data_IF_642860456735
#
_entry.id   IF_642860456735
#
_cell.length_a   1.000
_cell.length_b   1.000
_cell.length_c   1.000
_cell.angle_alpha   90.00
_cell.angle_beta   90.00
_cell.angle_gamma   90.00
#
_symmetry.space_group_name_H-M   'P 1'
#
loop_
_entity.id
_entity.type
_entity.pdbx_description
1 polymer ?
#
# COMPACT_ATOMS: atom_id res chain seq x y z
N UNK A 1 5.56 8.39 2.55
CA UNK A 1 4.63 8.70 1.76
C UNK A 1 5.08 8.91 0.44
N UNK A 2 3.86 8.16 -0.16
CA UNK A 2 3.62 7.16 -1.37
C UNK A 2 2.76 8.15 -2.13
N UNK A 3 2.89 9.44 -3.14
CA UNK A 3 2.02 10.24 -3.32
C UNK A 3 1.93 9.80 -5.00
N UNK A 4 2.62 9.08 -5.44
CA UNK A 4 2.47 8.54 -6.75
C UNK A 4 2.43 7.04 -7.10
N UNK A 5 1.85 6.37 -7.99
CA UNK A 5 2.09 5.00 -8.16
C UNK A 5 1.53 4.82 -9.61
N UNK A 6 2.04 3.45 -10.34
CA UNK A 6 1.66 3.54 -12.07
C UNK A 6 0.88 2.09 -11.90
N UNK A 7 -0.14 2.36 -12.74
CA UNK A 7 -0.83 1.33 -12.96
C UNK A 7 -0.52 -0.03 -13.89
N UNK A 8 -0.69 -1.42 -13.59
CA UNK A 8 -0.36 -2.05 -15.30
C UNK A 8 -1.36 -1.87 -16.17
N UNK A 9 -2.65 -0.96 -16.16
CA UNK A 9 -2.82 -0.44 -16.93
C UNK A 9 -2.47 0.88 -17.71
N UNK A 10 -1.34 1.22 -17.62
CA UNK A 10 -0.92 2.61 -18.30
C UNK A 10 -1.41 3.88 -17.54
N UNK A 11 -2.08 3.88 -16.46
CA UNK A 11 -2.71 5.18 -15.95
C UNK A 11 -1.76 5.42 -14.86
N UNK A 12 -1.02 7.03 -14.47
CA UNK A 12 -0.72 7.07 -13.17
C UNK A 12 -1.57 7.67 -12.62
N UNK A 13 -1.50 7.54 -10.67
CA UNK A 13 -1.99 7.83 -10.33
C UNK A 13 -0.90 9.19 -9.48
N UNK A 14 -1.59 10.21 -8.87
CA UNK A 14 -0.72 11.33 -8.36
C UNK A 14 -1.89 11.80 -7.09
N UNK A 15 -1.35 11.59 -6.14
CA UNK A 15 -2.55 12.69 -4.88
C UNK A 15 -1.56 13.68 -5.24
N UNK A 16 -2.30 14.89 -5.07
CA UNK A 16 -2.20 16.21 -4.91
C UNK A 16 -2.96 16.67 -3.77
N UNK A 17 -2.15 17.34 -2.48
CA UNK A 17 -3.43 17.68 -1.12
C UNK A 17 -4.34 16.98 -0.94
N UNK A 18 -5.37 17.46 -1.39
CA UNK A 18 -6.86 16.54 -1.16
C UNK A 18 -7.18 15.35 -2.10
N UNK A 19 -6.30 16.22 -3.28
CA UNK A 19 -7.17 15.19 -4.62
C UNK A 19 -6.30 14.18 -5.55
N UNK A 20 -7.22 13.25 -5.82
CA UNK A 20 -6.24 12.06 -6.22
C UNK A 20 -7.13 12.36 -8.01
N UNK A 21 -5.69 12.63 -8.79
CA UNK A 21 -5.79 12.65 -10.16
C UNK A 21 -4.95 11.45 -11.08
N UNK A 22 -5.26 11.10 -12.22
CA UNK A 22 -5.32 9.98 -12.24
C UNK A 22 -4.83 10.50 -14.09
N UNK A 23 -3.57 10.01 -14.98
CA UNK A 23 -3.47 10.58 -16.12
C UNK A 23 -3.26 9.10 -16.65
N UNK A 24 -3.50 8.92 -18.29
CA UNK A 24 -3.83 8.07 -19.04
C UNK A 24 -2.38 8.24 -19.78
N UNK A 25 -1.63 7.25 -19.69
CA UNK A 25 -0.34 7.42 -20.71
C UNK A 25 -0.53 7.51 -21.98
N UNK A 26 -1.22 6.20 -22.38
CA UNK A 26 -1.96 6.06 -24.13
C UNK A 26 -2.59 6.94 -24.36
N UNK A 27 -3.35 7.83 -23.70
CA UNK A 27 -4.36 8.61 -24.60
C UNK A 27 -4.13 10.38 -23.66
N UNK A 28 -2.93 10.49 -22.99
CA UNK A 28 -2.86 11.83 -22.35
C UNK A 28 -3.78 12.42 -21.76
N UNK A 29 -4.61 11.79 -21.46
CA UNK A 29 -6.07 11.85 -20.51
C UNK A 29 -5.94 12.48 -19.38
N UNK A 30 -6.18 13.41 -18.34
CA UNK A 30 -6.44 13.40 -16.90
C UNK A 30 -7.59 13.61 -16.60
N UNK A 31 -7.77 12.57 -16.04
CA UNK A 31 -9.32 12.98 -14.52
C UNK A 31 -8.87 12.83 -13.35
N UNK A 32 -10.08 13.55 -12.84
CA UNK A 32 -9.73 13.40 -11.43
C UNK A 32 -10.98 12.32 -10.86
N UNK A 33 -10.16 11.59 -9.79
CA UNK A 33 -10.95 10.89 -9.24
C UNK A 33 -11.81 11.14 -7.83
N UNK A 34 -10.97 11.47 -7.03
CA UNK A 34 -11.96 12.03 -6.02
C UNK A 34 -10.90 13.41 -5.20
N UNK A 35 -12.05 13.91 -4.37
CA UNK A 35 -11.34 15.01 -3.77
C UNK A 35 -11.58 14.64 -1.80
N UNK A 36 -11.30 15.19 -1.15
CA UNK A 36 -11.38 14.91 0.29
C UNK A 36 -11.43 16.50 0.80
N UNK A 37 -11.22 17.55 0.28
CA UNK A 37 -11.29 18.82 0.62
C UNK A 37 -12.91 18.81 2.09
N UNK A 38 -13.35 18.35 1.28
CA UNK A 38 -15.06 18.49 2.22
C UNK A 38 -14.76 17.86 3.33
N UNK A 39 -14.23 16.84 3.88
CA UNK A 39 -13.22 15.90 4.80
C UNK A 39 -12.19 16.81 5.45
N UNK A 40 -11.73 17.90 5.09
CA UNK A 40 -10.42 18.81 5.53
C UNK A 40 -9.31 17.39 5.75
N UNK A 41 -8.78 16.49 4.85
CA UNK A 41 -8.45 15.18 5.17
C UNK A 41 -7.34 15.42 3.85
N UNK A 42 -5.66 14.99 3.84
CA UNK A 42 -4.82 15.02 3.22
C UNK A 42 -4.48 13.74 2.62
N UNK A 43 -4.15 13.72 1.82
CA UNK A 43 -3.33 12.37 1.38
C UNK A 43 -2.14 11.86 1.47
N UNK A 44 -1.76 10.69 2.10
CA UNK A 44 -0.89 10.31 2.52
C UNK A 44 0.03 9.25 1.69
N UNK A 45 -0.79 8.24 1.01
CA UNK A 45 -0.09 7.49 0.45
C UNK A 45 -1.44 7.26 -1.10
N UNK A 46 -0.99 6.35 -2.08
CA UNK A 46 -1.57 6.34 -3.65
C UNK A 46 -1.03 4.98 -3.45
N UNK A 47 -1.44 3.67 -3.73
CA UNK A 47 -0.98 2.56 -4.18
C UNK A 47 -2.27 1.86 -5.39
N UNK A 48 -1.70 1.29 -6.78
CA UNK A 48 -2.48 0.18 -7.15
C UNK A 48 -2.78 -0.65 -6.78
N UNK A 49 -3.52 -1.47 -7.44
CA UNK A 49 -4.16 -2.80 -7.23
C UNK A 49 -3.14 -3.33 -8.23
N UNK A 50 -2.46 -4.73 -8.19
CA UNK A 50 -2.08 -5.45 -9.22
C UNK A 50 -2.93 -5.69 -10.67
N UNK A 51 -4.18 -5.91 -10.94
CA UNK A 51 -4.77 -5.86 -11.92
C UNK A 51 -4.85 -4.46 -12.38
N UNK A 52 -4.44 -3.58 -11.52
CA UNK A 52 -4.93 -1.87 -12.58
C UNK A 52 -6.52 -1.19 -12.23
N UNK A 53 -7.32 -2.51 -11.76
CA UNK A 53 -8.73 -1.84 -11.78
C UNK A 53 -9.35 -1.31 -10.04
N UNK A 54 -7.63 -0.92 -9.30
CA UNK A 54 -8.73 -0.56 -8.05
C UNK A 54 -7.45 0.32 -7.25
N UNK A 55 -7.65 1.27 -6.63
CA UNK A 55 -6.59 2.31 -6.35
C UNK A 55 -7.01 2.67 -4.65
N UNK A 56 -5.86 1.91 -3.74
CA UNK A 56 -6.06 2.32 -2.38
C UNK A 56 -5.26 3.93 -2.40
N UNK A 57 -6.35 4.92 -1.06
CA UNK A 57 -5.89 5.66 -1.29
C UNK A 57 -6.00 5.73 0.47
N UNK A 58 -4.93 5.98 0.90
CA UNK A 58 -4.35 6.31 2.59
C UNK A 58 -4.50 7.89 3.29
N UNK A 59 -5.05 8.02 3.81
CA UNK A 59 -5.59 9.58 4.61
C UNK A 59 -4.45 10.06 5.92
N UNK A 60 -4.47 10.86 5.73
CA UNK A 60 -3.90 11.63 6.98
C UNK A 60 -4.23 11.66 8.50
N UNK A 61 -6.15 11.35 8.68
CA UNK A 61 -6.81 10.78 9.64
C UNK A 61 -6.58 9.47 9.78
N UNK A 62 -6.05 8.12 9.08
CA UNK A 62 -5.83 7.14 9.36
C UNK A 62 -7.05 6.09 8.44
N UNK A 63 -7.30 6.91 7.21
CA UNK A 63 -8.55 6.10 6.69
C UNK A 63 -7.90 5.46 5.41
N UNK A 64 -7.99 4.40 4.81
CA UNK A 64 -7.44 3.96 3.56
C UNK A 64 -9.13 3.81 3.08
N UNK A 65 -9.30 4.26 1.63
CA UNK A 65 -10.22 4.07 0.92
C UNK A 65 -9.61 3.37 -0.78
N UNK A 66 -10.54 2.50 -0.98
CA UNK A 66 -10.53 2.04 -2.13
C UNK A 66 -11.21 2.46 -3.01
N UNK A 67 -11.36 2.54 -4.10
CA UNK A 67 -11.41 3.48 -5.56
C UNK A 67 -11.78 2.01 -6.65
N UNK A 68 -12.52 2.11 -7.07
CA UNK A 68 -12.42 1.35 -8.55
C UNK A 68 -12.67 2.61 -9.63
N UNK A 69 -11.62 2.32 -10.23
CA UNK A 69 -11.23 3.62 -10.88
C UNK A 69 -11.79 3.64 -12.41
N UNK A 70 -12.22 2.54 -12.65
CA UNK A 70 -13.32 2.64 -14.24
C UNK A 70 -15.09 2.96 -13.71
N UNK A 71 -15.32 2.74 -12.48
CA UNK A 71 -16.27 3.56 -12.11
C UNK A 71 -16.20 4.98 -12.02
N UNK A 72 -15.28 5.07 -10.77
CA UNK A 72 -15.03 6.08 -10.28
C UNK A 72 -15.52 6.35 -9.15
N UNK A 73 -15.69 5.04 -8.64
CA UNK A 73 -16.34 5.14 -7.42
C UNK A 73 -15.98 4.80 -6.00
N UNK A 74 -15.94 5.47 -5.05
CA UNK A 74 -15.96 3.99 -3.75
C UNK A 74 -16.42 3.26 -3.22
N UNK A 75 -15.34 2.45 -3.33
CA UNK A 75 -15.49 0.69 -2.86
C UNK A 75 -16.07 0.25 -1.11
N UNK A 76 -14.63 0.73 -0.69
CA UNK A 76 -14.48 0.56 0.64
C UNK A 76 -13.94 1.77 1.29
N UNK A 77 -13.99 1.90 2.62
CA UNK A 77 -13.91 2.79 3.82
C UNK A 77 -12.75 1.84 5.10
N UNK A 78 -11.65 1.38 5.18
CA UNK A 78 -10.94 1.10 6.06
C UNK A 78 -10.54 1.49 7.15
N UNK A 79 -11.08 1.57 7.86
CA UNK A 79 -10.71 2.46 9.50
C UNK A 79 -9.89 1.18 10.37
N UNK A 80 -9.23 2.05 11.10
CA UNK A 80 -8.83 1.74 12.36
C UNK A 80 -7.27 2.08 12.63
N UNK A 81 -6.36 2.56 11.39
CA UNK A 81 -5.48 3.92 11.97
C UNK A 81 -5.67 4.63 12.68
N UNK A 82 -4.77 5.18 13.53
CA UNK A 82 -5.27 6.26 14.57
C UNK A 82 -4.07 7.44 14.22
N UNK A 83 -3.40 7.15 13.03
CA UNK A 83 -2.55 8.30 12.54
C UNK A 83 -2.35 8.37 10.90
N UNK A 84 -1.29 8.95 10.70
CA UNK A 84 -1.93 9.09 8.84
C UNK A 84 -0.95 7.27 8.52
N UNK A 85 -2.08 7.45 7.08
CA UNK A 85 -1.70 5.94 6.15
C UNK A 85 -0.27 6.63 5.40
N UNK A 86 1.16 6.24 5.69
CA UNK A 86 1.80 6.64 5.04
C UNK A 86 2.30 5.58 3.74
N UNK A 87 2.22 4.04 4.22
CA UNK A 87 2.03 3.21 3.05
C UNK A 87 1.24 2.49 3.02
N UNK A 88 0.86 2.34 1.26
CA UNK A 88 0.29 0.86 1.44
C UNK A 88 0.65 0.00 0.14
N UNK A 89 0.09 -1.13 0.76
CA UNK A 89 0.79 -1.84 -0.48
C UNK A 89 -0.51 -3.04 -1.07
N UNK A 90 -0.70 -3.33 -2.17
CA UNK A 90 -1.58 -4.80 -2.29
C UNK A 90 -0.84 -6.23 -3.28
N UNK A 91 -1.68 -6.95 -1.77
CA UNK A 91 -1.55 -8.40 -2.97
C UNK A 91 -2.52 -8.48 -3.35
N UNK A 92 -2.83 -9.62 -3.76
CA UNK A 92 -3.70 -10.31 -4.73
C UNK A 92 -5.18 -9.96 -3.85
N UNK A 93 -5.52 -9.93 -2.75
CA UNK A 93 -6.89 -9.93 -1.80
C UNK A 93 -6.40 -9.44 -0.29
N UNK A 94 -5.29 -9.33 -0.20
CA UNK A 94 -4.70 -8.85 1.14
C UNK A 94 -4.18 -7.64 1.02
N UNK A 95 -4.54 -6.36 1.94
CA UNK A 95 -4.10 -5.36 1.16
C UNK A 95 -3.30 -4.53 2.85
N UNK A 96 -2.28 -4.15 2.53
CA UNK A 96 -1.11 -4.40 4.09
C UNK A 96 -1.23 -2.62 3.89
N UNK A 97 -1.17 -1.55 5.14
CA UNK A 97 -1.67 -0.33 5.05
C UNK A 97 -0.40 0.07 6.65
N UNK A 98 0.24 0.92 6.26
CA UNK A 98 1.27 1.45 7.44
C UNK A 98 1.01 2.63 7.69
N UNK A 99 1.11 3.04 9.27
CA UNK A 99 0.91 4.24 9.94
C UNK A 99 1.99 4.86 10.88
N UNK A 100 1.12 6.31 10.66
CA UNK A 100 2.41 6.89 12.07
C UNK A 100 2.20 6.48 13.71
N UNK A 101 0.93 5.93 13.75
CA UNK A 101 -0.03 4.86 15.13
C UNK A 101 1.12 3.81 15.42
N UNK A 102 2.36 3.75 14.41
CA UNK A 102 3.31 2.77 15.07
C UNK A 102 2.92 1.49 14.69
N UNK A 103 1.70 1.04 13.60
CA UNK A 103 1.42 -0.09 13.32
C UNK A 103 1.10 -0.72 11.95
N UNK A 104 1.15 -1.73 11.80
CA UNK A 104 0.69 -1.94 10.34
C UNK A 104 -0.29 -3.13 10.36
N UNK A 105 -1.60 -2.47 9.19
CA UNK A 105 -2.71 -3.42 9.69
C UNK A 105 -2.28 -4.25 8.06
N UNK A 106 -3.75 -5.53 7.99
CA UNK A 106 -3.17 -6.66 7.23
C UNK A 106 -4.95 -7.07 6.66
N UNK A 107 -5.72 -6.54 5.84
CA UNK A 107 -6.83 -6.37 5.83
C UNK A 107 -7.43 -7.08 4.75
N UNK A 108 -7.71 -8.53 4.41
CA UNK A 108 -8.86 -8.74 3.28
C UNK A 108 -9.60 -7.88 2.35
N UNK A 109 -9.83 -7.45 1.22
CA UNK A 109 -10.32 -6.67 0.56
C UNK A 109 -11.72 -7.04 -0.36
N UNK A 110 -11.56 -8.84 0.11
CA UNK A 110 -12.91 -8.62 -0.15
C UNK A 110 -14.52 -8.84 0.80
N UNK A 111 -13.80 -8.99 1.80
CA UNK A 111 -14.54 -9.15 2.95
C UNK A 111 -14.32 -7.40 3.61
N UNK A 112 -15.85 -6.85 3.67
CA UNK A 112 -16.05 -5.74 4.47
C UNK A 112 -15.78 -5.68 5.55
N UNK A 113 -14.84 -4.60 5.57
CA UNK A 113 -13.94 -4.26 7.02
C UNK A 113 -13.38 -5.56 8.25
N UNK A 114 -12.81 -7.03 6.96
CA UNK A 114 -11.98 -7.86 7.81
C UNK A 114 -10.81 -7.58 7.74
N UNK A 115 -10.22 -7.22 9.31
CA UNK A 115 -9.17 -6.65 9.67
C UNK A 115 -8.53 -8.51 9.88
N UNK A 116 -7.43 -8.56 9.32
CA UNK A 116 -7.15 -10.21 9.37
C UNK A 116 -6.19 -9.87 10.52
N UNK A 117 -5.40 -8.77 10.61
CA UNK A 117 -4.39 -8.80 11.18
C UNK A 117 -3.53 -7.46 12.14
N UNK A 118 -3.43 -7.21 12.87
CA UNK A 118 -2.61 -6.11 13.07
C UNK A 118 -1.43 -6.48 13.97
N UNK A 119 -0.15 -5.79 13.07
CA UNK A 119 1.35 -6.34 13.71
C UNK A 119 1.86 -5.13 14.49
N UNK A 120 2.10 -4.91 15.23
CA UNK A 120 2.70 -4.32 16.82
C UNK A 120 4.13 -4.29 16.84
N UNK A 121 4.93 -3.29 17.20
CA UNK A 121 6.63 -3.23 17.72
C UNK A 121 7.31 -2.73 16.92
N UNK A 122 6.59 -1.76 16.00
CA UNK A 122 7.47 -0.90 15.30
C UNK A 122 7.71 0.60 16.46
N UNK A 123 8.24 1.22 17.15
CA UNK A 123 8.81 2.35 17.56
C UNK A 123 8.29 3.77 16.96
N UNK A 124 8.31 3.68 15.37
CA UNK A 124 7.93 4.62 14.35
C UNK A 124 7.65 4.58 13.45
N UNK A 125 6.62 5.44 12.99
CA UNK A 125 6.40 5.60 11.99
C UNK A 125 6.44 4.29 10.63
N UNK A 126 5.52 3.74 9.73
CA UNK A 126 5.32 2.62 9.33
C UNK A 126 5.93 3.58 7.81
N UNK A 127 6.26 4.05 6.99
CA UNK A 127 6.64 4.91 6.29
C UNK A 127 6.53 4.15 4.27
N UNK A 128 7.16 3.14 4.75
CA UNK A 128 7.40 2.08 3.16
C UNK A 128 6.52 0.54 3.60
N UNK A 129 5.83 -0.28 2.52
CA UNK A 129 6.02 -1.20 2.62
C UNK A 129 5.83 -2.13 1.70
N UNK A 130 6.43 -3.24 1.19
CA UNK A 130 6.82 -3.85 0.21
C UNK A 130 6.18 -5.70 0.52
N UNK A 131 5.44 -5.69 -0.53
CA UNK A 131 4.62 -6.99 -0.53
C UNK A 131 4.83 -7.97 -1.39
N UNK A 132 6.36 -9.07 -1.19
CA UNK A 132 6.30 -9.92 -1.66
C UNK A 132 5.69 -11.44 -1.73
N UNK A 133 5.16 -11.78 -2.72
CA UNK A 133 4.60 -12.95 -2.86
C UNK A 133 5.65 -13.88 -3.06
N UNK A 134 4.87 -15.03 -2.89
CA UNK A 134 5.92 -16.80 -2.67
C UNK A 134 5.21 -17.31 -3.28
N UNK A 135 5.83 -17.67 -5.11
CA UNK A 135 5.65 -18.34 -5.86
C UNK A 135 6.53 -19.44 -6.02
N UNK A 136 6.26 -20.63 -5.52
CA UNK A 136 7.15 -21.93 -5.09
C UNK A 136 7.90 -21.97 -6.42
N UNK A 137 8.17 -21.02 -7.16
CA UNK A 137 9.11 -20.91 -8.00
C UNK A 137 10.23 -19.57 -8.07
N UNK A 138 9.75 -18.92 -6.92
CA UNK A 138 11.14 -17.82 -7.09
C UNK A 138 12.06 -17.79 -5.89
N UNK A 139 12.11 -18.95 -5.65
CA UNK A 139 13.64 -18.95 -4.84
C UNK A 139 14.94 -18.96 -5.55
N UNK A 140 14.95 -18.74 -7.36
CA UNK A 140 15.67 -18.69 -7.95
C UNK A 140 15.89 -17.21 -8.47
N UNK A 141 14.52 -16.37 -8.47
CA UNK A 141 14.43 -15.36 -9.53
C UNK A 141 14.48 -13.75 -8.44
N UNK A 142 14.43 -13.92 -7.12
CA UNK A 142 14.87 -12.81 -6.17
C UNK A 142 16.47 -12.89 -5.53
N UNK A 143 17.39 -13.59 -6.59
CA UNK A 143 18.29 -13.88 -6.88
C UNK A 143 18.72 -13.59 -8.19
N UNK A 144 18.31 -13.46 -9.41
CA UNK A 144 18.16 -13.02 -10.89
C UNK A 144 18.71 -11.82 -11.34
N UNK A 145 17.50 -10.80 -10.39
CA UNK A 145 17.70 -9.21 -10.84
C UNK A 145 18.86 -8.05 -10.16
N UNK A 146 20.06 -8.64 -10.64
CA UNK A 146 21.00 -7.97 -10.42
C UNK A 146 20.89 -5.96 -10.64
N UNK A 147 19.95 -5.72 -10.85
CA UNK A 147 19.15 -4.66 -10.55
C UNK A 147 18.86 -3.88 -9.46
N UNK A 148 17.70 -5.17 -9.12
CA UNK A 148 16.90 -4.56 -7.62
C UNK A 148 18.10 -5.20 -6.02
N UNK A 149 19.35 -6.05 -6.32
CA UNK A 149 20.31 -5.76 -5.50
C UNK A 149 21.20 -4.62 -5.22
N UNK A 150 21.03 -4.03 -6.92
CA UNK A 150 21.65 -2.91 -6.47
C UNK A 150 20.70 -1.21 -5.75
N UNK A 151 19.58 -1.63 -5.94
CA UNK A 151 18.91 -0.47 -5.09
C UNK A 151 18.46 -1.14 -4.02
N UNK A 152 18.41 -1.81 -3.57
CA UNK A 152 17.89 -2.30 -2.59
C UNK A 152 19.07 -2.27 -1.02
N UNK A 153 19.60 -1.37 -0.73
CA UNK A 153 21.24 -1.73 0.41
C UNK A 153 20.94 -2.78 1.28
N UNK A 154 21.87 -3.68 2.02
CA UNK A 154 21.99 -4.52 2.70
C UNK A 154 21.00 -4.30 4.27
N UNK A 155 20.88 -3.26 4.25
CA UNK A 155 20.42 -2.39 5.40
C UNK A 155 18.80 -2.16 5.50
N UNK A 156 18.35 -2.44 4.25
CA UNK A 156 17.11 -2.30 4.03
C UNK A 156 16.31 -3.55 4.29
N UNK A 157 16.87 -4.82 3.85
CA UNK A 157 16.69 -5.85 4.19
C UNK A 157 16.13 -6.74 5.89
N UNK A 158 17.26 -5.78 6.75
CA UNK A 158 17.68 -6.28 8.41
C UNK A 158 16.65 -6.59 9.02
N UNK A 159 15.04 -6.15 8.59
CA UNK A 159 13.71 -6.07 9.74
C UNK A 159 12.78 -6.66 8.66
N UNK A 160 12.74 -7.83 7.68
CA UNK A 160 11.57 -8.25 7.34
C UNK A 160 10.69 -8.91 8.33
N UNK A 161 9.32 -8.46 8.92
CA UNK A 161 8.75 -9.68 9.46
C UNK A 161 7.76 -10.39 8.45
N UNK A 162 8.15 -11.85 8.00
CA UNK A 162 7.21 -12.43 7.47
C UNK A 162 5.91 -13.39 8.13
N UNK A 163 5.05 -12.86 7.50
CA UNK A 163 3.64 -12.94 8.08
C UNK A 163 2.76 -14.40 7.55
N UNK A 164 2.90 -15.65 8.20
CA UNK A 164 2.13 -16.51 7.68
C UNK A 164 0.76 -16.74 7.78
N UNK A 165 0.10 -16.36 6.93
CA UNK A 165 -1.54 -16.33 7.20
C UNK A 165 -2.02 -17.58 7.20
N UNK A 166 -1.16 -18.83 6.99
CA UNK A 166 -1.80 -20.06 7.25
C UNK A 166 -2.19 -21.18 6.03
N UNK A 167 -2.17 -22.35 6.04
CA UNK A 167 -2.43 -23.24 4.94
C UNK A 167 -3.14 -22.91 4.19
N UNK A 168 -4.22 -22.39 4.12
CA UNK A 168 -5.38 -22.07 3.36
C UNK A 168 -5.43 -21.01 2.15
N UNK A 169 -4.06 -20.33 2.33
CA UNK A 169 -4.05 -19.23 1.04
C UNK A 169 -3.18 -19.51 0.76
N UNK A 170 -2.33 -19.96 -0.86
CA UNK A 170 -0.76 -19.95 -1.25
C UNK A 170 0.36 -18.20 -1.11
N UNK A 171 -1.01 -17.09 -0.71
CA UNK A 171 -0.17 -15.89 -0.56
C UNK A 171 0.45 -15.81 0.48
N UNK A 172 1.89 -16.25 0.96
CA UNK A 172 2.76 -15.96 2.01
C UNK A 172 3.07 -14.04 1.51
N UNK A 173 2.53 -13.01 2.50
CA UNK A 173 2.89 -11.96 2.28
C UNK A 173 4.24 -11.64 3.65
N UNK A 174 5.56 -11.44 2.52
CA UNK A 174 6.32 -10.67 3.23
C UNK A 174 6.04 -9.18 3.46
N UNK A 175 6.58 -8.33 4.28
CA UNK A 175 6.56 -7.23 4.42
C UNK A 175 8.14 -6.42 4.90
N UNK A 176 8.71 -5.76 3.65
CA UNK A 176 9.74 -5.14 4.29
C UNK A 176 9.46 -3.75 3.84
N UNK A 177 9.92 -3.42 5.36
CA UNK A 177 10.13 -1.77 5.24
C UNK A 177 11.48 -0.79 5.49
N UNK A 178 11.11 0.38 5.07
CA UNK A 178 12.39 1.57 5.12
C UNK A 178 12.43 1.96 6.19
N UNK A 179 13.44 2.10 7.22
CA UNK A 179 12.87 3.29 8.46
C UNK A 179 14.01 3.04 9.70
N UNK A 180 14.88 3.66 10.52
CA UNK A 180 15.40 4.01 11.30
C UNK A 180 14.67 4.45 12.50
N UNK A 181 15.06 3.85 13.89
CA UNK A 181 14.45 4.30 15.43
C UNK A 181 14.51 5.53 15.23
N UNK A 182 13.19 5.79 15.21
CA UNK A 182 12.89 7.66 15.79
C UNK A 182 11.32 7.20 16.57
N UNK A 183 11.73 7.20 18.06
CA UNK A 183 10.15 7.00 18.97
C UNK A 183 9.17 7.89 17.94
N UNK A 184 7.75 7.60 18.50
CA UNK A 184 6.32 7.77 18.23
C UNK A 184 6.37 8.92 19.44
N UNK A 185 6.55 10.16 19.04
CA UNK A 185 5.59 11.32 19.59
C UNK A 185 4.30 11.40 19.15
#
# INVERSE_FOLDING_TARGET
MNLMDWSSTNILAIGLGTVVYLWSASSGKVTHLHDLANDNDDICSVAWSRSGTYLSVGTRRGTVQVWDTSRSTRLRVLNGHWGRVGAVRWGPHIMASGSRDCTIRLTDVRVGDALIQELRGHRAEVCGLEVGAHEQSAALDWAASENVKRIANRDVLRKAKRVDLGPSFLDSITIVYRGEFLDCI
#
